data_IF_571376128410
#
_entry.id   IF_571376128410
#
_cell.length_a   1.000
_cell.length_b   1.000
_cell.length_c   1.000
_cell.angle_alpha   90.00
_cell.angle_beta   90.00
_cell.angle_gamma   90.00
#
_symmetry.space_group_name_H-M   'P 1'
#
loop_
_entity.id
_entity.type
_entity.pdbx_description
1 polymer ?
#
# COMPACT_ATOMS: atom_id res chain seq x y z
N UNK A 1 1.53 -12.61 -39.81
CA UNK A 1 -0.18 -11.49 -38.92
C UNK A 1 0.30 -10.19 -39.04
N UNK A 2 -0.50 -9.00 -39.59
CA UNK A 2 0.53 -7.61 -39.55
C UNK A 2 0.54 -7.27 -38.43
N UNK A 3 1.77 -6.78 -37.54
CA UNK A 3 2.28 -5.97 -36.46
C UNK A 3 1.38 -4.58 -36.07
N UNK A 4 0.15 -4.02 -36.73
CA UNK A 4 -0.52 -2.93 -36.68
C UNK A 4 -1.95 -3.20 -35.90
N UNK A 5 -2.09 -4.86 -35.90
CA UNK A 5 -3.42 -5.35 -35.06
C UNK A 5 -2.79 -5.99 -33.55
N UNK A 6 -1.81 -5.95 -33.01
CA UNK A 6 -1.63 -6.46 -31.88
C UNK A 6 -1.87 -5.36 -30.92
N UNK A 7 -1.09 -4.11 -31.05
CA UNK A 7 -1.71 -2.91 -30.51
C UNK A 7 -2.98 -2.43 -29.96
N UNK A 8 -3.92 -2.35 -31.04
CA UNK A 8 -5.48 -2.25 -31.69
C UNK A 8 -6.20 -3.85 -30.34
N UNK A 9 -5.70 -4.67 -30.68
CA UNK A 9 -6.15 -5.75 -29.92
C UNK A 9 -6.03 -5.32 -28.40
N UNK A 10 -4.32 -5.53 -28.37
CA UNK A 10 -3.96 -4.98 -27.00
C UNK A 10 -5.36 -3.40 -25.77
N UNK A 11 -5.07 -2.53 -26.95
CA UNK A 11 -6.48 -1.70 -26.65
C UNK A 11 -7.90 -2.12 -26.03
N UNK A 12 -8.09 -2.94 -27.19
CA UNK A 12 -9.63 -3.11 -26.95
C UNK A 12 -10.02 -4.08 -26.08
N UNK A 13 -8.85 -5.59 -25.85
CA UNK A 13 -8.93 -7.09 -25.21
C UNK A 13 -8.35 -6.71 -23.74
N UNK A 14 -7.72 -5.52 -23.16
CA UNK A 14 -6.82 -5.69 -22.36
C UNK A 14 -7.58 -4.14 -21.63
N UNK A 15 -6.71 -2.80 -22.30
CA UNK A 15 -6.76 -1.82 -21.46
C UNK A 15 -8.10 -1.27 -21.39
N UNK A 16 -8.86 -1.08 -22.09
CA UNK A 16 -10.48 -1.01 -22.09
C UNK A 16 -11.30 -1.29 -21.12
N UNK A 17 -11.06 -2.66 -20.76
CA UNK A 17 -11.76 -3.53 -20.08
C UNK A 17 -11.05 -3.25 -18.05
N UNK A 18 -9.89 -2.52 -18.08
CA UNK A 18 -8.63 -1.62 -17.10
C UNK A 18 -9.58 -0.34 -16.86
N UNK A 19 -10.10 -0.05 -17.92
CA UNK A 19 -10.43 1.53 -17.82
C UNK A 19 -11.82 1.43 -17.13
N UNK A 20 -12.97 0.18 -17.84
CA UNK A 20 -14.01 0.04 -17.39
C UNK A 20 -13.92 -0.22 -16.08
N UNK A 21 -12.97 -1.23 -15.45
CA UNK A 21 -13.33 -1.88 -14.31
C UNK A 21 -12.79 -1.01 -13.14
N UNK A 22 -12.06 0.25 -13.13
CA UNK A 22 -11.61 2.04 -12.69
C UNK A 22 -12.95 2.71 -13.00
N UNK A 23 -13.97 2.10 -13.06
CA UNK A 23 -15.71 2.95 -13.09
C UNK A 23 -16.01 3.44 -14.24
N UNK A 24 -14.75 4.14 -15.55
CA UNK A 24 -14.86 5.31 -16.29
C UNK A 24 -15.82 4.05 -17.64
N UNK A 25 -16.89 5.35 -17.97
CA UNK A 25 -17.44 4.70 -19.27
C UNK A 25 -16.70 4.48 -20.56
N UNK A 26 -16.01 3.68 -21.50
CA UNK A 26 -15.24 3.47 -22.61
C UNK A 26 -15.95 3.92 -23.54
N UNK A 27 -17.61 3.81 -24.18
CA UNK A 27 -18.01 4.09 -24.70
C UNK A 27 -18.40 5.40 -24.29
N UNK A 28 -18.20 6.24 -23.39
CA UNK A 28 -18.65 7.64 -23.57
C UNK A 28 -17.37 8.71 -24.34
N UNK A 29 -17.48 9.31 -24.85
CA UNK A 29 -16.43 10.13 -25.81
C UNK A 29 -15.77 11.27 -24.95
N UNK A 30 -16.62 11.72 -24.01
CA UNK A 30 -16.91 12.88 -23.19
C UNK A 30 -16.40 12.88 -21.96
N UNK A 31 -15.88 11.25 -21.47
CA UNK A 31 -15.13 10.41 -20.29
C UNK A 31 -14.11 10.13 -20.57
N UNK A 32 -14.02 9.01 -21.70
CA UNK A 32 -12.96 8.51 -21.97
C UNK A 32 -12.54 8.52 -23.73
N UNK A 33 -11.92 9.50 -24.06
CA UNK A 33 -11.62 10.14 -25.33
C UNK A 33 -10.44 9.33 -25.94
N UNK A 34 -10.74 8.65 -27.00
CA UNK A 34 -9.53 8.01 -27.83
C UNK A 34 -8.97 8.43 -28.48
N UNK A 35 -7.79 8.08 -29.34
CA UNK A 35 -6.66 8.75 -29.84
C UNK A 35 -7.01 10.43 -29.67
N UNK A 36 -6.34 10.97 -28.45
CA UNK A 36 -6.66 12.55 -28.57
C UNK A 36 -5.43 13.44 -28.64
N UNK A 37 -5.98 14.19 -29.57
CA UNK A 37 -5.06 14.97 -30.05
C UNK A 37 -5.15 16.14 -29.16
N UNK A 38 -4.00 16.83 -28.82
CA UNK A 38 -3.28 18.26 -28.36
C UNK A 38 -2.43 18.87 -29.37
N UNK A 39 -2.52 20.36 -29.44
CA UNK A 39 -1.66 21.29 -30.07
C UNK A 39 -0.33 21.16 -29.08
N UNK A 40 0.86 20.06 -29.54
CA UNK A 40 1.73 20.01 -29.40
C UNK A 40 3.01 20.24 -30.49
N UNK A 41 2.73 21.59 -30.74
CA UNK A 41 4.09 22.04 -31.45
C UNK A 41 4.19 21.77 -32.66
N UNK A 42 5.85 21.26 -33.35
CA UNK A 42 6.29 20.99 -34.81
C UNK A 42 5.79 19.53 -35.06
N UNK A 43 5.23 18.42 -34.13
CA UNK A 43 4.61 17.02 -34.81
C UNK A 43 3.41 17.22 -34.82
N UNK A 44 2.80 17.31 -36.04
CA UNK A 44 1.31 17.14 -36.72
C UNK A 44 1.20 15.88 -36.59
N UNK A 45 -0.15 15.42 -35.77
CA UNK A 45 -0.88 13.58 -35.66
C UNK A 45 -0.34 13.07 -35.00
N UNK A 46 0.20 13.61 -33.97
CA UNK A 46 0.44 12.62 -32.95
C UNK A 46 -0.63 12.37 -32.19
N UNK A 47 -1.06 11.38 -31.21
CA UNK A 47 -1.97 10.85 -30.51
C UNK A 47 -2.30 10.44 -29.77
N UNK A 48 -2.37 10.68 -28.03
CA UNK A 48 -2.36 9.90 -26.98
C UNK A 48 -3.53 8.86 -26.99
N UNK A 49 -3.34 7.36 -27.38
CA UNK A 49 -4.39 6.32 -26.98
C UNK A 49 -5.38 6.78 -26.09
N UNK A 50 -5.67 7.62 -25.30
CA UNK A 50 -6.83 6.95 -24.31
C UNK A 50 -6.27 8.51 -23.74
N UNK A 51 -7.55 9.66 -23.19
CA UNK A 51 -7.35 10.55 -21.97
C UNK A 51 -8.48 10.39 -21.34
N UNK A 52 -8.64 10.19 -19.91
CA UNK A 52 -10.13 10.32 -18.90
C UNK A 52 -9.94 11.67 -18.72
N UNK A 53 -11.34 11.88 -18.71
CA UNK A 53 -11.20 13.59 -18.70
C UNK A 53 -12.66 13.46 -17.86
N UNK A 54 -12.37 14.62 -16.64
CA UNK A 54 -13.38 14.89 -15.49
C UNK A 54 -13.09 16.05 -15.40
N UNK A 55 -14.83 16.74 -15.82
CA UNK A 55 -15.17 18.16 -14.89
C UNK A 55 -14.52 18.90 -16.26
N UNK A 56 -14.15 18.46 -17.83
CA UNK A 56 -13.86 18.85 -18.80
C UNK A 56 -12.87 18.77 -19.15
N UNK A 57 -11.92 18.35 -18.28
CA UNK A 57 -10.38 18.64 -18.21
C UNK A 57 -9.96 17.14 -17.94
N UNK A 58 -8.81 16.86 -18.90
CA UNK A 58 -7.95 15.53 -19.28
C UNK A 58 -7.12 15.78 -17.74
N UNK A 59 -7.35 14.65 -16.87
CA UNK A 59 -6.91 14.17 -15.76
C UNK A 59 -5.91 13.15 -16.09
N UNK A 60 -5.99 12.06 -16.64
CA UNK A 60 -5.28 11.36 -16.71
C UNK A 60 -5.02 10.21 -18.42
N UNK A 61 -3.61 10.53 -19.41
CA UNK A 61 -3.49 10.38 -20.28
C UNK A 61 -2.38 8.77 -19.78
N UNK A 62 -3.25 8.19 -21.31
CA UNK A 62 -3.17 6.55 -21.27
C UNK A 62 -2.54 6.43 -22.76
N UNK A 63 -0.98 5.69 -22.39
CA UNK A 63 -0.33 5.35 -23.62
C UNK A 63 -0.55 3.62 -24.07
N UNK A 64 -0.59 2.95 -24.98
CA UNK A 64 -0.95 1.69 -24.98
C UNK A 64 0.26 0.83 -25.65
N UNK A 65 0.99 -0.17 -25.51
CA UNK A 65 2.05 -0.89 -26.96
C UNK A 65 1.55 -2.26 -26.77
N UNK A 66 1.79 -2.81 -27.57
CA UNK A 66 1.21 -4.29 -27.91
C UNK A 66 1.46 -5.31 -26.30
N UNK A 67 0.87 -6.29 -25.96
CA UNK A 67 1.28 -7.22 -24.85
C UNK A 67 2.28 -7.88 -25.12
N UNK A 68 2.94 -8.22 -26.28
CA UNK A 68 4.54 -8.63 -26.35
C UNK A 68 5.46 -7.72 -26.09
N UNK A 69 5.21 -6.39 -26.17
CA UNK A 69 6.44 -4.98 -25.90
C UNK A 69 7.07 -5.47 -24.56
N UNK A 70 8.45 -5.06 -24.05
CA UNK A 70 9.02 -4.85 -22.88
C UNK A 70 8.71 -3.05 -23.03
N UNK A 71 8.32 -2.46 -21.95
CA UNK A 71 7.72 -1.29 -21.47
C UNK A 71 9.19 -0.65 -21.27
N UNK A 72 9.40 0.70 -21.84
CA UNK A 72 10.92 1.37 -21.72
C UNK A 72 10.14 2.92 -21.68
N UNK A 73 11.41 3.61 -20.85
CA UNK A 73 11.09 4.86 -20.77
C UNK A 73 10.96 5.59 -22.72
N UNK A 74 11.74 5.01 -23.35
CA UNK A 74 11.33 5.85 -24.98
C UNK A 74 10.06 5.52 -25.45
N UNK A 75 8.94 4.68 -25.08
CA UNK A 75 7.29 4.05 -25.26
C UNK A 75 6.69 5.31 -24.61
N UNK A 76 7.09 6.17 -23.30
CA UNK A 76 6.57 6.96 -22.83
C UNK A 76 6.82 8.65 -23.57
N UNK A 77 7.59 8.84 -24.58
CA UNK A 77 8.03 9.87 -25.56
C UNK A 77 6.64 10.73 -25.67
N UNK A 78 5.97 10.20 -26.17
CA UNK A 78 4.57 10.84 -26.35
C UNK A 78 3.65 11.86 -25.02
N UNK A 79 3.69 10.68 -24.24
CA UNK A 79 2.98 10.77 -22.66
C UNK A 79 3.80 12.70 -22.40
N UNK A 80 4.89 12.29 -22.67
CA UNK A 80 6.14 13.57 -21.96
C UNK A 80 5.54 14.66 -22.72
N UNK A 81 5.11 14.77 -23.81
CA UNK A 81 4.60 16.13 -24.25
C UNK A 81 3.51 16.16 -24.29
N UNK A 82 2.41 15.26 -24.52
CA UNK A 82 0.83 15.89 -23.94
C UNK A 82 1.09 16.16 -22.33
N UNK A 83 1.67 15.81 -21.47
CA UNK A 83 1.52 15.94 -20.36
C UNK A 83 2.15 17.49 -19.84
N UNK A 84 3.27 17.71 -20.69
CA UNK A 84 3.33 19.62 -20.82
C UNK A 84 2.60 20.56 -21.32
N UNK A 85 1.54 20.14 -22.17
CA UNK A 85 0.37 20.81 -22.65
C UNK A 85 -0.67 20.66 -22.29
N UNK A 86 -1.02 19.61 -21.52
CA UNK A 86 -2.36 19.23 -20.91
C UNK A 86 -2.50 19.52 -19.76
N UNK A 87 -3.46 19.51 -18.93
CA UNK A 87 -4.22 19.88 -16.95
C UNK A 87 -3.66 18.30 -16.64
N UNK A 88 -3.68 17.04 -17.70
CA UNK A 88 -3.50 15.88 -17.27
C UNK A 88 -2.05 15.84 -16.25
N UNK A 89 -2.72 15.18 -14.56
CA UNK A 89 -1.45 15.13 -13.51
C UNK A 89 -1.03 14.04 -13.33
N UNK A 90 -1.60 12.92 -14.54
CA UNK A 90 -1.35 11.61 -13.99
C UNK A 90 -0.86 11.30 -16.20
N UNK A 91 -0.17 9.77 -15.90
CA UNK A 91 0.12 9.59 -17.22
C UNK A 91 0.03 7.94 -16.80
N UNK A 92 -0.42 6.75 -17.62
CA UNK A 92 -0.09 5.42 -17.72
C UNK A 92 0.08 4.99 -19.13
N UNK A 93 1.50 4.56 -19.14
CA UNK A 93 1.90 3.65 -20.44
C UNK A 93 1.98 1.90 -19.94
N UNK A 94 1.28 1.26 -20.27
CA UNK A 94 0.76 -0.19 -20.39
C UNK A 94 0.76 -0.69 -22.11
N UNK A 95 1.04 -1.89 -21.63
CA UNK A 95 1.00 -3.18 -22.78
C UNK A 95 -0.08 -3.76 -22.21
N UNK A 96 -1.01 -3.73 -21.56
CA UNK A 96 -2.69 -4.73 -21.18
C UNK A 96 -1.54 -5.30 -19.71
N UNK A 97 -0.34 -5.87 -19.72
CA UNK A 97 -0.39 -6.70 -18.24
C UNK A 97 0.79 -5.99 -17.85
N UNK A 98 1.26 -4.73 -18.41
CA UNK A 98 2.15 -4.23 -16.93
C UNK A 98 1.65 -3.14 -17.33
N UNK A 99 1.47 -2.31 -16.07
CA UNK A 99 1.27 -0.49 -15.84
C UNK A 99 2.30 0.10 -15.19
N UNK A 100 2.68 1.16 -15.88
CA UNK A 100 3.78 2.17 -15.02
C UNK A 100 3.22 3.28 -15.15
N UNK A 101 2.47 4.04 -14.08
CA UNK A 101 2.13 5.35 -13.48
C UNK A 101 2.83 6.31 -13.15
N UNK A 102 2.98 7.70 -14.00
CA UNK A 102 3.81 8.85 -13.99
C UNK A 102 2.82 10.06 -13.26
N UNK A 103 3.71 11.05 -12.73
CA UNK A 103 3.32 12.23 -12.25
C UNK A 103 4.36 13.23 -12.54
N UNK A 104 4.32 14.23 -11.88
CA UNK A 104 5.18 15.43 -11.91
C UNK A 104 5.63 16.05 -10.65
N UNK A 105 6.04 15.06 -10.09
CA UNK A 105 6.51 15.20 -8.23
C UNK A 105 7.47 16.14 -9.04
N UNK A 106 8.50 16.05 -9.80
CA UNK A 106 9.74 16.78 -9.23
C UNK A 106 9.90 18.26 -10.02
N UNK A 107 9.01 18.29 -10.74
CA UNK A 107 8.84 19.97 -11.61
C UNK A 107 7.60 19.84 -11.62
N UNK A 108 6.48 21.06 -11.75
CA UNK A 108 5.23 20.93 -12.19
C UNK A 108 5.66 21.02 -13.56
N UNK A 109 4.12 20.37 -13.84
CA UNK A 109 3.87 19.74 -15.44
C UNK A 109 4.85 19.31 -16.16
N UNK A 110 5.52 19.09 -15.64
CA UNK A 110 6.91 17.78 -16.06
C UNK A 110 6.58 16.66 -16.04
N UNK A 111 6.24 15.52 -16.56
CA UNK A 111 6.18 14.19 -16.39
C UNK A 111 7.64 13.58 -15.75
N UNK A 112 7.69 12.86 -14.61
CA UNK A 112 8.76 12.07 -14.27
C UNK A 112 9.66 11.16 -15.08
N UNK A 113 10.90 11.29 -14.87
CA UNK A 113 10.92 10.08 -15.78
C UNK A 113 10.83 8.51 -15.07
N UNK A 114 10.97 8.98 -14.21
CA UNK A 114 10.52 7.30 -13.64
C UNK A 114 8.94 6.99 -12.47
N UNK A 115 8.54 5.89 -13.12
CA UNK A 115 6.80 5.95 -12.57
C UNK A 115 7.26 6.23 -11.14
N UNK A 116 5.95 6.82 -10.11
CA UNK A 116 5.87 6.56 -9.09
C UNK A 116 5.18 4.92 -8.71
N UNK A 117 4.46 4.30 -9.27
CA UNK A 117 4.18 3.58 -9.09
C UNK A 117 4.13 2.38 -10.67
N UNK A 118 3.80 0.94 -10.30
CA UNK A 118 4.36 0.29 -11.35
C UNK A 118 4.03 -1.45 -11.01
N UNK A 119 3.06 -1.91 -11.59
CA UNK A 119 2.47 -3.44 -11.28
C UNK A 119 2.12 -4.24 -12.31
N UNK A 120 2.42 -5.68 -12.61
CA UNK A 120 1.87 -6.77 -13.67
C UNK A 120 0.33 -6.54 -13.30
N UNK A 121 -0.46 -7.46 -14.24
CA UNK A 121 -1.77 -7.86 -14.19
C UNK A 121 -1.73 -9.79 -13.79
N UNK A 122 -0.45 -9.90 -13.79
CA UNK A 122 -0.26 -11.33 -13.42
C UNK A 122 0.10 -11.49 -12.14
N UNK A 123 0.40 -10.70 -11.49
CA UNK A 123 1.23 -10.70 -10.19
C UNK A 123 0.42 -9.73 -9.39
N UNK A 124 -0.76 -9.80 -8.97
CA UNK A 124 -1.73 -8.61 -8.38
C UNK A 124 -1.73 -8.78 -5.97
N UNK A 125 -0.94 -8.23 -5.94
CA UNK A 125 -1.15 -8.34 -4.45
C UNK A 125 -2.53 -7.26 -3.87
N UNK A 126 -2.84 -7.44 -2.79
CA UNK A 126 -3.97 -6.34 -2.18
C UNK A 126 -3.36 -4.85 -2.24
N UNK A 127 -2.20 -5.05 -1.96
CA UNK A 127 -1.83 -3.32 -2.01
C UNK A 127 -1.66 -2.75 -3.31
N UNK A 128 -1.17 -3.19 -3.83
CA UNK A 128 -1.32 -2.96 -5.68
C UNK A 128 -2.82 -2.86 -6.06
N UNK A 129 -3.64 -3.25 -5.49
CA UNK A 129 -5.40 -3.46 -6.09
C UNK A 129 -5.61 -2.36 -5.04
N UNK A 130 -5.02 -1.95 -3.57
CA UNK A 130 -5.69 -0.92 -2.76
C UNK A 130 -5.08 0.75 -3.62
N UNK A 131 -3.62 0.60 -4.17
CA UNK A 131 -2.79 1.73 -4.97
C UNK A 131 -4.23 1.82 -6.19
N UNK A 132 -4.13 0.77 -7.37
CA UNK A 132 -5.18 1.23 -8.23
C UNK A 132 -6.15 1.54 -7.95
N UNK A 133 -7.00 1.21 -7.06
CA UNK A 133 -8.45 1.66 -6.73
C UNK A 133 -8.60 3.32 -6.74
N UNK A 134 -7.65 3.85 -5.95
CA UNK A 134 -7.14 5.66 -6.12
C UNK A 134 -7.57 6.08 -7.23
N UNK A 135 -7.10 5.44 -8.30
CA UNK A 135 -7.69 5.42 -9.54
C UNK A 135 -9.19 5.69 -9.75
N UNK A 136 -10.04 4.92 -9.48
CA UNK A 136 -11.46 4.28 -9.97
C UNK A 136 -12.08 5.86 -9.52
N UNK A 137 -13.08 5.64 -10.51
CA UNK A 137 -13.92 7.22 -11.28
C UNK A 137 -14.98 7.89 -9.25
N UNK A 138 -15.20 6.78 -8.96
CA UNK A 138 -15.93 7.44 -7.62
C UNK A 138 -14.71 7.58 -6.18
N UNK A 139 -13.61 7.01 -6.49
CA UNK A 139 -12.10 7.59 -5.41
C UNK A 139 -11.26 8.14 -5.77
N UNK A 140 -11.83 8.81 -7.22
CA UNK A 140 -10.09 9.78 -7.18
C UNK A 140 -10.37 10.89 -7.08
N UNK A 141 -9.05 11.32 -6.52
CA UNK A 141 -8.36 12.57 -5.18
C UNK A 141 -7.10 12.59 -6.00
N UNK A 142 -7.06 14.03 -6.49
CA UNK A 142 -5.80 14.03 -7.49
C UNK A 142 -4.55 14.65 -6.26
N UNK A 143 -5.58 15.32 -5.21
CA UNK A 143 -4.22 16.10 -3.82
C UNK A 143 -3.68 14.49 -3.55
N UNK A 144 -4.97 13.88 -2.61
CA UNK A 144 -4.53 12.19 -1.98
C UNK A 144 -3.81 11.41 -3.40
N UNK A 145 -3.84 11.24 -4.07
CA UNK A 145 -2.94 10.55 -4.81
C UNK A 145 -1.80 11.00 -5.26
N UNK A 146 -1.49 12.34 -5.94
CA UNK A 146 -0.38 12.84 -5.33
C UNK A 146 0.45 13.24 -4.32
N UNK A 147 0.03 13.15 -3.31
CA UNK A 147 0.55 13.13 -1.73
C UNK A 147 1.12 11.43 -1.82
N UNK A 148 0.30 10.87 -1.97
CA UNK A 148 0.40 9.01 -1.68
C UNK A 148 1.74 9.26 -2.83
N UNK A 149 1.66 9.52 -3.89
CA UNK A 149 2.65 9.61 -5.00
C UNK A 149 3.75 9.66 -4.78
N UNK A 150 4.15 10.57 -3.94
CA UNK A 150 5.17 11.30 -3.37
C UNK A 150 6.10 10.09 -2.50
N UNK A 151 5.27 9.59 -1.30
CA UNK A 151 5.95 8.69 -0.39
C UNK A 151 6.28 7.57 -1.34
N UNK A 152 5.67 7.11 -1.89
CA UNK A 152 5.90 5.70 -2.72
C UNK A 152 7.03 6.07 -3.53
N UNK A 153 6.99 6.94 -4.44
CA UNK A 153 8.80 7.25 -5.31
C UNK A 153 10.07 7.61 -3.97
N UNK A 154 9.37 7.84 -3.04
CA UNK A 154 10.73 8.23 -2.28
C UNK A 154 10.94 7.23 -1.14
N UNK A 155 10.04 6.24 -0.99
CA UNK A 155 9.96 4.95 -0.36
C UNK A 155 10.83 4.30 -0.97
N UNK A 156 10.07 4.16 -2.33
CA UNK A 156 11.05 3.22 -3.03
C UNK A 156 12.31 3.82 -3.83
N UNK A 157 13.18 4.74 -4.00
CA UNK A 157 14.30 5.49 -4.41
C UNK A 157 15.07 5.06 -2.34
N UNK A 158 14.66 5.36 -1.19
CA UNK A 158 15.43 4.75 -0.20
C UNK A 158 15.28 3.86 -0.14
N UNK A 159 14.65 2.50 -0.33
CA UNK A 159 14.77 1.03 -0.40
C UNK A 159 15.73 0.35 -1.70
N UNK A 160 16.20 1.33 -2.44
CA UNK A 160 17.03 1.05 -3.71
C UNK A 160 18.82 1.68 -2.86
N UNK A 161 18.49 2.68 -2.63
CA UNK A 161 20.00 2.76 -1.66
C UNK A 161 20.16 1.80 -0.46
N UNK A 162 18.89 1.73 0.22
CA UNK A 162 19.42 0.80 1.22
C UNK A 162 20.05 -0.47 0.76
N UNK A 163 19.64 -1.16 -0.42
CA UNK A 163 19.86 -2.56 -1.20
C UNK A 163 21.17 -2.66 -1.36
N UNK A 164 21.48 -1.26 -1.83
CA UNK A 164 22.60 -1.01 -2.77
C UNK A 164 23.48 -0.50 -1.69
N UNK A 165 23.37 -0.15 -0.24
CA UNK A 165 24.43 -0.37 0.75
C UNK A 165 24.57 -1.30 1.16
N UNK A 166 23.64 -2.41 1.43
CA UNK A 166 23.89 -3.78 1.84
C UNK A 166 24.74 -4.35 0.98
N UNK A 167 24.68 -4.59 -0.48
CA UNK A 167 25.58 -5.27 -1.09
C UNK A 167 27.19 -4.62 -1.19
N UNK A 168 27.18 -3.62 -1.79
CA UNK A 168 28.61 -2.73 -2.05
C UNK A 168 28.62 -1.20 -1.19
N UNK A 169 28.20 -1.38 0.63
CA UNK A 169 28.46 0.14 0.96
C UNK A 169 29.39 1.20 0.68
N UNK A 170 28.46 2.73 0.07
CA UNK A 170 29.30 3.38 0.08
C UNK A 170 30.53 4.39 0.83
N UNK A 171 31.05 4.89 0.52
CA UNK A 171 32.43 5.37 1.14
C UNK A 171 31.53 6.43 2.33
N UNK A 172 30.37 7.43 1.70
CA UNK A 172 29.63 8.28 2.78
C UNK A 172 29.61 7.26 4.07
N UNK A 173 28.40 6.06 3.35
CA UNK A 173 28.03 5.17 4.50
C UNK A 173 28.74 4.51 5.63
N UNK A 174 29.98 4.26 5.02
CA UNK A 174 31.05 3.68 5.69
C UNK A 174 31.59 5.08 6.74
N UNK A 175 31.27 6.52 6.19
CA UNK A 175 32.23 7.63 6.90
C UNK A 175 31.38 7.96 8.10
N UNK A 176 29.84 7.31 7.84
CA UNK A 176 29.07 8.22 8.77
C UNK A 176 29.04 6.68 9.91
N UNK A 177 29.55 5.71 10.25
CA UNK A 177 29.46 4.56 11.18
C UNK A 177 30.94 5.09 11.76
N UNK A 178 32.03 5.22 11.17
CA UNK A 178 33.13 5.11 11.09
C UNK A 178 33.62 6.28 11.90
N UNK A 179 33.20 7.41 11.78
CA UNK A 179 33.28 8.68 12.60
C UNK A 179 32.54 8.38 13.81
N UNK A 180 31.79 7.52 14.28
CA UNK A 180 31.04 7.64 15.91
C UNK A 180 31.48 6.71 16.23
N UNK A 181 32.54 5.34 15.83
CA UNK A 181 32.85 4.29 16.89
C UNK A 181 35.06 4.96 16.52
N UNK A 182 34.98 5.51 15.72
CA UNK A 182 37.06 5.64 16.09
C UNK A 182 36.82 7.21 15.89
N UNK A 183 37.69 7.82 17.01
CA UNK A 183 37.98 9.15 17.33
C UNK A 183 39.54 9.84 16.37
N UNK A 184 40.27 8.68 15.87
CA UNK A 184 41.43 8.52 15.11
C UNK A 184 41.02 9.47 13.34
N UNK A 185 42.40 9.62 12.75
CA UNK A 185 42.35 9.89 11.52
C UNK A 185 42.18 9.01 10.90
N UNK A 186 40.97 8.75 10.04
CA UNK A 186 40.63 8.02 9.01
C UNK A 186 41.67 8.02 7.33
N UNK A 187 42.32 7.00 7.73
CA UNK A 187 43.82 7.01 6.32
C UNK A 187 43.02 6.17 5.50
N UNK A 188 43.79 5.81 4.22
CA UNK A 188 43.09 4.85 3.18
C UNK A 188 42.78 3.74 3.68
N UNK A 189 44.13 2.70 4.46
CA UNK A 189 44.20 1.74 5.10
C UNK A 189 42.90 1.45 6.05
N UNK A 190 42.40 2.72 7.10
CA UNK A 190 41.48 2.62 7.82
C UNK A 190 39.80 2.52 7.12
N UNK A 191 39.99 3.24 6.23
CA UNK A 191 38.65 3.48 5.40
C UNK A 191 38.48 2.42 4.71
N UNK A 192 39.67 1.15 4.12
CA UNK A 192 39.19 0.03 3.59
C UNK A 192 39.10 -1.01 4.97
N UNK A 193 39.55 -1.03 5.74
CA UNK A 193 39.06 -1.91 7.27
C UNK A 193 37.52 -1.46 7.33
N UNK A 194 37.12 0.10 7.58
CA UNK A 194 35.96 -0.17 8.12
C UNK A 194 35.02 -0.17 6.99
N UNK A 195 35.36 -0.19 5.90
CA UNK A 195 34.41 -0.69 4.45
C UNK A 195 33.96 -2.18 4.78
N UNK A 196 35.00 -2.91 5.11
CA UNK A 196 34.27 -4.37 5.57
C UNK A 196 33.89 -4.80 6.73
N UNK A 197 33.66 -3.54 7.84
CA UNK A 197 33.51 -3.78 8.83
C UNK A 197 32.06 -3.46 8.86
N UNK A 198 31.74 -2.45 8.40
CA UNK A 198 30.55 -1.60 8.66
C UNK A 198 29.61 -2.88 7.36
N UNK A 199 30.20 -3.13 6.43
CA UNK A 199 29.49 -4.09 5.41
C UNK A 199 29.19 -5.38 6.04
N UNK A 200 30.04 -6.09 7.06
CA UNK A 200 29.73 -7.21 8.04
C UNK A 200 28.84 -6.88 8.87
N UNK A 201 28.85 -5.99 9.91
CA UNK A 201 28.30 -5.65 10.72
C UNK A 201 26.23 -5.38 10.14
N UNK A 202 26.09 -4.88 9.04
CA UNK A 202 25.18 -4.23 8.38
C UNK A 202 24.09 -5.42 8.06
N UNK A 203 25.31 -6.34 7.31
CA UNK A 203 24.51 -8.16 6.70
C UNK A 203 24.18 -8.84 8.12
N UNK A 204 25.00 -8.95 9.14
CA UNK A 204 24.98 -9.40 10.22
C UNK A 204 23.32 -8.90 10.98
N UNK A 205 23.23 -7.65 11.06
CA UNK A 205 22.10 -7.11 11.88
C UNK A 205 20.99 -7.71 10.93
N UNK A 206 20.79 -7.19 9.58
CA UNK A 206 19.79 -7.71 8.98
C UNK A 206 19.49 -9.51 8.99
N UNK A 207 20.22 -9.90 9.39
CA UNK A 207 20.14 -11.70 8.97
C UNK A 207 19.57 -12.13 10.62
N UNK A 208 20.39 -10.76 11.84
CA UNK A 208 19.34 -11.61 12.92
C UNK A 208 18.04 -11.17 13.28
N UNK A 209 17.30 -9.58 12.46
CA UNK A 209 16.31 -9.30 12.40
C UNK A 209 15.60 -10.11 11.71
N UNK A 210 15.92 -10.73 10.61
CA UNK A 210 15.08 -11.75 9.93
C UNK A 210 14.88 -13.11 10.70
N UNK A 211 16.08 -13.76 10.95
CA UNK A 211 16.04 -14.41 12.28
C UNK A 211 15.17 -14.07 13.33
N UNK A 212 15.06 -13.69 13.97
CA UNK A 212 14.19 -12.50 15.00
C UNK A 212 12.94 -13.30 14.41
N UNK A 213 12.64 -12.51 13.11
CA UNK A 213 11.24 -12.86 12.74
C UNK A 213 10.79 -14.09 12.19
N UNK A 214 11.19 -14.82 12.09
CA UNK A 214 11.15 -16.40 11.70
C UNK A 214 11.11 -17.25 12.52
N UNK A 215 11.70 -16.66 14.00
CA UNK A 215 11.65 -17.67 15.13
C UNK A 215 10.40 -17.59 15.83
N UNK A 216 10.05 -15.98 15.71
CA UNK A 216 9.08 -15.62 15.98
C UNK A 216 7.53 -16.33 15.86
N UNK A 217 7.50 -16.42 14.38
CA UNK A 217 6.58 -16.96 13.06
C UNK A 217 6.11 -18.19 13.66
N UNK A 218 7.37 -19.18 13.77
CA UNK A 218 7.65 -20.56 14.01
C UNK A 218 7.00 -20.87 15.18
N UNK A 219 7.76 -20.14 16.92
CA UNK A 219 7.00 -20.10 17.74
C UNK A 219 5.54 -20.11 17.97
N UNK A 220 4.53 -19.04 17.54
CA UNK A 220 3.49 -18.68 16.52
C UNK A 220 2.69 -20.12 16.27
N UNK A 221 3.63 -21.03 15.16
CA UNK A 221 2.88 -22.05 14.67
C UNK A 221 3.34 -22.99 15.39
N UNK A 222 4.06 -23.18 16.55
CA UNK A 222 4.64 -24.35 17.25
C UNK A 222 2.91 -24.76 18.50
N UNK A 223 2.71 -23.10 19.11
CA UNK A 223 1.72 -22.88 20.14
C UNK A 223 0.27 -23.91 19.24
N UNK A 224 0.21 -23.31 18.36
CA UNK A 224 -1.19 -23.59 17.92
C UNK A 224 -1.08 -25.73 17.50
N UNK A 225 0.44 -26.27 17.38
CA UNK A 225 0.40 -27.61 17.35
C UNK A 225 0.38 -28.37 18.46
N UNK A 226 0.31 -27.84 19.43
CA UNK A 226 1.05 -28.45 21.46
C UNK A 226 -0.99 -28.46 21.40
N UNK A 227 -1.90 -27.78 21.42
CA UNK A 227 -3.11 -28.73 21.62
C UNK A 227 -4.33 -29.22 21.31
N UNK A 228 -3.98 -29.65 19.82
CA UNK A 228 -4.62 -30.45 19.13
C UNK A 228 -3.85 -32.08 18.83
N UNK A 229 -3.79 -32.73 20.58
CA UNK A 229 -3.64 -33.80 20.86
C UNK A 229 -4.78 -34.46 21.93
N UNK A 230 -5.93 -33.91 21.82
CA UNK A 230 -7.11 -34.59 22.21
C UNK A 230 -8.72 -34.56 21.69
N UNK A 231 -8.63 -35.38 20.76
CA UNK A 231 -10.16 -36.02 20.48
C UNK A 231 -10.57 -36.11 18.82
N UNK A 232 -10.24 -36.97 18.67
CA UNK A 232 -10.91 -37.70 16.88
C UNK A 232 -11.83 -37.06 16.93
N UNK A 233 -12.23 -36.45 15.23
CA UNK A 233 -12.94 -37.12 13.97
C UNK A 233 -13.65 -36.22 13.18
N UNK A 234 -13.30 -36.67 11.84
CA UNK A 234 -14.27 -36.12 11.03
C UNK A 234 -13.78 -34.60 10.04
N UNK A 235 -12.97 -34.19 9.00
CA UNK A 235 -12.60 -33.69 8.13
C UNK A 235 -14.18 -33.60 7.59
N UNK A 236 -14.55 -32.08 6.14
CA UNK A 236 -13.16 -31.32 5.55
C UNK A 236 -12.95 -30.23 5.66
N UNK A 237 -11.72 -29.69 5.43
CA UNK A 237 -11.22 -28.28 4.30
C UNK A 237 -12.29 -27.50 4.32
N UNK A 238 -12.08 -26.06 4.12
CA UNK A 238 -11.62 -25.70 3.16
C UNK A 238 -10.68 -24.19 3.52
N UNK A 239 -9.55 -24.03 3.19
CA UNK A 239 -8.64 -22.76 2.88
C UNK A 239 -9.42 -21.59 2.62
N UNK A 240 -8.56 -20.67 3.23
CA UNK A 240 -8.57 -19.97 2.52
C UNK A 240 -8.04 -18.74 4.26
N UNK A 241 -6.47 -18.57 4.08
CA UNK A 241 -6.17 -17.59 5.10
C UNK A 241 -5.88 -15.87 4.52
N UNK A 242 -7.07 -15.22 5.18
CA UNK A 242 -7.14 -14.16 4.89
C UNK A 242 -6.37 -13.35 5.88
N UNK A 243 -5.44 -12.92 5.07
CA UNK A 243 -4.32 -11.53 5.71
C UNK A 243 -4.96 -10.60 6.15
N UNK A 244 -5.34 -10.69 7.41
CA UNK A 244 -5.75 -9.16 8.07
C UNK A 244 -5.31 -7.79 7.44
N UNK A 245 -5.83 -7.11 6.24
CA UNK A 245 -5.69 -5.68 5.81
C UNK A 245 -5.16 -4.47 7.31
N UNK A 246 -3.55 -4.02 7.35
CA UNK A 246 -3.62 -3.11 8.10
C UNK A 246 -4.06 -1.48 7.32
N UNK A 247 -4.81 -0.90 7.47
CA UNK A 247 -5.02 0.40 6.45
C UNK A 247 -4.19 1.37 7.51
N UNK A 248 -2.74 1.84 7.04
CA UNK A 248 -2.22 3.05 7.50
C UNK A 248 -2.39 4.16 7.29
N UNK A 249 -3.00 4.91 7.76
CA UNK A 249 -3.36 6.39 7.66
C UNK A 249 -2.31 7.42 8.69
N UNK A 250 -2.00 8.45 7.94
CA UNK A 250 -0.87 9.43 8.77
C UNK A 250 0.16 8.96 8.91
N UNK A 251 1.16 8.09 8.62
CA UNK A 251 2.75 7.97 9.58
C UNK A 251 2.19 7.38 11.29
N UNK A 252 0.57 6.70 11.13
CA UNK A 252 1.10 5.75 12.49
C UNK A 252 1.27 4.34 12.33
N UNK A 253 1.93 3.97 13.14
CA UNK A 253 2.49 2.37 12.87
C UNK A 253 1.84 1.35 13.85
N UNK A 254 0.97 0.49 13.19
CA UNK A 254 -0.31 -0.34 13.75
C UNK A 254 0.48 -1.19 14.29
N UNK A 255 0.86 -1.14 15.39
CA UNK A 255 1.41 -2.44 16.39
C UNK A 255 1.09 -4.08 16.33
N UNK A 256 1.53 -4.90 16.81
CA UNK A 256 1.04 -6.32 16.99
C UNK A 256 0.16 -6.36 17.93
N UNK A 257 0.75 -5.80 19.23
CA UNK A 257 -0.99 -5.53 19.92
C UNK A 257 -2.39 -5.15 19.45
N UNK A 258 -1.91 -4.44 18.80
CA UNK A 258 -3.26 -3.62 18.68
C UNK A 258 -3.50 -4.26 17.63
N UNK A 259 -3.33 -5.23 16.63
CA UNK A 259 -3.88 -6.19 15.97
C UNK A 259 -4.24 -7.54 16.14
N UNK A 260 -3.77 -7.79 17.89
CA UNK A 260 -4.49 -9.05 18.62
C UNK A 260 -5.37 -8.65 19.24
N UNK A 261 -5.20 -7.10 19.88
CA UNK A 261 -6.48 -6.76 20.14
C UNK A 261 -7.82 -7.29 19.31
N UNK A 262 -7.50 -6.37 18.23
CA UNK A 262 -8.46 -6.16 16.73
C UNK A 262 -9.10 -8.12 16.78
N UNK A 263 -8.20 -8.54 16.82
CA UNK A 263 -8.70 -10.08 16.34
C UNK A 263 -9.51 -11.08 17.62
N UNK A 264 -9.06 -10.44 18.81
CA UNK A 264 -9.82 -10.73 19.69
C UNK A 264 -11.53 -10.33 20.03
N UNK A 265 -11.54 -8.80 19.74
CA UNK A 265 -12.54 -8.21 19.54
C UNK A 265 -13.51 -8.52 18.47
N UNK A 266 -12.85 -9.27 17.42
CA UNK A 266 -13.23 -9.95 16.22
C UNK A 266 -14.19 -11.55 17.06
N UNK A 267 -13.60 -12.02 17.24
CA UNK A 267 -14.17 -13.44 17.50
C UNK A 267 -15.14 -13.15 18.60
N UNK A 268 -14.86 -12.14 19.71
CA UNK A 268 -15.92 -12.15 20.71
C UNK A 268 -17.51 -11.81 20.12
N UNK A 269 -17.11 -10.48 18.82
CA UNK A 269 -18.45 -9.74 18.41
C UNK A 269 -18.50 -10.54 17.38
N UNK A 270 -18.06 -12.15 16.80
CA UNK A 270 -18.36 -12.69 15.33
C UNK A 270 -19.75 -13.64 15.49
N UNK A 271 -20.15 -13.64 17.41
CA UNK A 271 -21.59 -14.32 17.57
C UNK A 271 -23.23 -13.46 17.29
N UNK A 272 -22.67 -11.91 16.69
CA UNK A 272 -23.69 -10.78 16.14
C UNK A 272 -23.15 -9.91 15.29
N UNK A 273 -22.04 -10.09 14.74
CA UNK A 273 -21.41 -8.95 13.95
C UNK A 273 -20.67 -9.89 12.74
N UNK A 274 -20.73 -9.86 11.68
CA UNK A 274 -20.05 -10.25 10.81
C UNK A 274 -18.73 -9.68 10.87
N UNK A 275 -17.68 -10.79 10.80
CA UNK A 275 -15.85 -9.78 11.66
C UNK A 275 -15.34 -9.01 10.34
N UNK A 276 -15.59 -9.60 9.32
CA UNK A 276 -15.36 -8.67 7.66
C UNK A 276 -16.06 -6.94 7.93
N UNK A 277 -17.08 -6.98 8.83
CA UNK A 277 -17.67 -5.24 8.98
C UNK A 277 -16.90 -4.81 10.17
N UNK A 278 -16.11 -5.18 11.16
CA UNK A 278 -15.05 -4.98 12.10
C UNK A 278 -13.68 -4.12 11.66
N UNK A 279 -13.51 -2.69 11.66
CA UNK A 279 -12.40 -2.44 11.04
C UNK A 279 -11.34 -1.64 12.14
N UNK A 280 -10.04 -1.51 11.84
CA UNK A 280 -9.10 -1.11 12.94
C UNK A 280 -9.04 0.26 12.41
N UNK A 281 -9.13 1.20 13.21
CA UNK A 281 -8.51 2.91 12.74
C UNK A 281 -7.47 3.26 13.62
N UNK A 282 -6.27 3.19 13.69
CA UNK A 282 -5.17 3.85 14.64
C UNK A 282 -4.76 5.02 14.25
N UNK A 283 -4.93 5.60 15.52
CA UNK A 283 -4.33 7.20 15.75
C UNK A 283 -3.44 7.88 16.76
N UNK A 284 -2.66 8.32 16.62
CA UNK A 284 -1.60 8.93 17.56
C UNK A 284 -1.77 8.53 18.84
N UNK A 285 -3.29 8.77 18.82
CA UNK A 285 -3.01 8.72 21.19
C UNK A 285 -4.53 7.58 21.20
N UNK A 286 -5.11 6.82 20.29
CA UNK A 286 -5.81 5.25 20.45
C UNK A 286 -6.04 5.10 19.26
N UNK A 287 -6.31 3.43 19.67
CA UNK A 287 -6.40 2.45 18.20
C UNK A 287 -7.68 2.19 18.25
N UNK A 288 -8.91 2.74 17.45
CA UNK A 288 -10.07 2.07 17.42
C UNK A 288 -10.29 1.26 16.66
N UNK A 289 -11.83 0.87 17.37
CA UNK A 289 -13.03 -0.44 16.18
C UNK A 289 -13.52 -0.04 16.38
N UNK A 290 -14.19 -0.23 14.91
CA UNK A 290 -15.12 0.29 14.40
C UNK A 290 -16.38 -0.53 13.54
N UNK A 291 -17.25 -0.39 13.63
CA UNK A 291 -18.43 -0.92 12.68
C UNK A 291 -18.89 0.02 11.42
N UNK A 292 -18.47 -1.11 10.47
CA UNK A 292 -18.52 -0.34 8.67
C UNK A 292 -17.32 0.59 8.46
N UNK A 293 -16.71 0.40 9.22
CA UNK A 293 -15.31 1.73 9.06
C UNK A 293 -16.19 3.44 9.45
N UNK A 294 -17.34 3.46 10.25
CA UNK A 294 -17.51 4.52 10.60
C UNK A 294 -17.46 5.07 11.93
N UNK A 295 -16.52 6.53 11.89
CA UNK A 295 -16.21 7.08 12.97
C UNK A 295 -17.61 7.15 13.66
N UNK A 296 -19.17 6.78 13.69
CA UNK A 296 -19.54 7.27 14.13
C UNK A 296 -20.51 6.00 14.75
N UNK A 297 -19.79 4.65 14.51
CA UNK A 297 -19.93 3.63 14.93
C UNK A 297 -18.93 3.14 15.80
N UNK A 298 -18.58 3.77 16.91
CA UNK A 298 -17.14 3.02 17.83
C UNK A 298 -17.75 1.82 18.25
N UNK A 299 -16.93 0.36 18.34
CA UNK A 299 -17.45 -0.86 18.53
C UNK A 299 -16.35 -0.49 20.32
N UNK A 300 -15.64 -0.14 19.96
CA UNK A 300 -14.28 0.25 21.25
C UNK A 300 -13.14 1.11 20.66
N UNK A 301 -12.58 1.70 21.73
CA UNK A 301 -10.96 2.03 21.75
C UNK A 301 -9.83 1.43 22.71
N UNK A 302 -8.79 1.18 21.87
CA UNK A 302 -7.62 0.85 23.07
C UNK A 302 -6.48 2.05 23.14
N UNK A 303 -5.95 2.03 24.52
CA UNK A 303 -5.24 3.17 24.20
C UNK A 303 -4.14 2.08 24.77
N UNK A 304 -2.90 2.26 24.35
CA UNK A 304 -1.60 1.19 24.84
C UNK A 304 -1.24 2.31 25.18
N UNK A 305 -0.05 2.32 26.41
CA UNK A 305 0.83 2.86 27.12
C UNK A 305 1.74 2.49 27.75
N UNK A 306 3.39 2.45 27.61
CA UNK A 306 4.04 1.42 28.39
C UNK A 306 3.81 1.19 29.50
N UNK A 307 3.00 1.44 30.19
CA UNK A 307 3.08 0.66 31.50
C UNK A 307 0.81 -0.06 31.93
N UNK A 308 0.38 0.30 30.84
CA UNK A 308 -1.03 0.15 31.04
C UNK A 308 -1.83 0.10 29.51
N UNK A 309 -2.31 -1.71 29.53
CA UNK A 309 -3.33 -1.29 28.39
C UNK A 309 -5.04 -1.01 29.03
N UNK A 310 -5.62 0.09 28.42
CA UNK A 310 -6.80 0.63 28.77
C UNK A 310 -8.05 0.00 27.55
N UNK A 311 -9.06 -0.59 27.71
CA UNK A 311 -10.13 -0.82 26.92
C UNK A 311 -11.44 0.37 27.45
N UNK A 312 -11.48 1.20 26.09
CA UNK A 312 -12.75 2.09 26.22
C UNK A 312 -13.87 1.82 25.34
N UNK A 313 -15.07 2.18 25.92
CA UNK A 313 -16.49 1.63 25.30
C UNK A 313 -17.05 3.40 25.12
N UNK A 314 -17.69 3.47 24.15
CA UNK A 314 -18.11 4.72 24.47
C UNK A 314 -19.74 4.66 24.15
N UNK A 315 -20.98 5.15 24.90
CA UNK A 315 -22.44 4.97 24.28
C UNK A 315 -22.57 6.06 23.34
N UNK A 316 -24.08 6.12 23.25
CA UNK A 316 -24.46 6.99 22.11
C UNK A 316 -24.14 8.23 22.50
N UNK A 317 -24.29 8.76 23.53
CA UNK A 317 -23.84 10.16 24.17
C UNK A 317 -22.42 10.32 23.99
N UNK A 318 -21.71 9.77 24.13
CA UNK A 318 -19.89 9.80 23.96
C UNK A 318 -19.61 10.05 24.79
N UNK A 319 -19.95 9.25 26.37
CA UNK A 319 -19.68 9.06 27.40
C UNK A 319 -18.66 7.74 27.55
N UNK A 320 -17.15 8.14 28.30
CA UNK A 320 -16.51 6.54 27.80
C UNK A 320 -16.38 5.99 29.01
N UNK A 321 -16.48 4.57 29.42
CA UNK A 321 -16.24 3.73 30.14
C UNK A 321 -14.87 3.38 29.65
N UNK A 322 -13.78 3.51 30.92
CA UNK A 322 -12.74 2.86 31.11
C UNK A 322 -12.19 1.82 31.48
N UNK A 323 -11.47 0.73 31.22
CA UNK A 323 -11.73 -0.04 31.47
C UNK A 323 -9.91 -0.83 32.13
N UNK A 324 -9.29 -0.88 32.86
CA UNK A 324 -8.08 -1.34 32.73
C UNK A 324 -7.66 -3.08 32.79
N UNK A 325 -7.27 -3.04 31.56
CA UNK A 325 -6.91 -4.51 31.72
C UNK A 325 -5.29 -4.94 31.70
N UNK A 326 -4.77 -6.33 32.27
CA UNK A 326 -3.78 -6.70 32.50
C UNK A 326 -2.52 -6.93 30.92
N UNK A 327 -3.46 -7.66 30.29
CA UNK A 327 -3.42 -8.44 29.37
C UNK A 327 -4.63 -7.89 28.30
N UNK A 328 -4.49 -8.53 27.01
CA UNK A 328 -5.20 -8.35 25.83
C UNK A 328 -6.08 -9.61 26.01
N UNK A 329 -5.72 -11.06 26.60
CA UNK A 329 -6.83 -11.83 26.93
C UNK A 329 -7.84 -11.73 28.12
N UNK A 330 -7.07 -10.24 29.15
CA UNK A 330 -8.59 -10.33 29.65
C UNK A 330 -9.98 -9.13 28.65
N UNK A 331 -9.68 -9.08 27.58
CA UNK A 331 -10.94 -8.95 26.65
C UNK A 331 -11.81 -10.11 26.65
N UNK A 332 -11.47 -11.36 26.97
CA UNK A 332 -12.43 -12.40 27.07
C UNK A 332 -13.57 -12.15 28.27
N UNK A 333 -13.12 -11.45 28.91
CA UNK A 333 -13.72 -11.42 30.58
C UNK A 333 -14.60 -9.96 30.67
N UNK A 334 -14.34 -9.48 29.51
CA UNK A 334 -15.32 -8.17 29.44
C UNK A 334 -16.25 -8.73 28.05
N UNK A 335 -16.02 -9.20 27.51
CA UNK A 335 -16.97 -9.97 26.66
C UNK A 335 -18.41 -9.53 26.55
N UNK A 336 -19.36 -10.30 27.75
CA UNK A 336 -20.82 -9.56 27.82
C UNK A 336 -20.75 -7.62 27.68
N UNK A 337 -19.90 -6.77 28.31
CA UNK A 337 -19.87 -5.71 27.94
C UNK A 337 -19.55 -5.02 26.39
N UNK A 338 -18.50 -6.09 25.52
CA UNK A 338 -18.83 -5.64 23.81
C UNK A 338 -19.45 -5.95 23.31
N UNK A 339 -20.17 -7.25 23.78
CA UNK A 339 -21.17 -7.08 23.10
C UNK A 339 -22.32 -6.84 23.61
N UNK A 340 -23.07 -5.97 24.81
CA UNK A 340 -23.69 -5.28 25.25
C UNK A 340 -23.59 -3.96 24.19
N UNK A 341 -22.54 -3.06 24.26
CA UNK A 341 -21.85 -2.15 23.84
C UNK A 341 -22.45 -2.09 22.00
N UNK A 342 -22.11 -2.72 21.43
CA UNK A 342 -22.11 -3.49 19.74
C UNK A 342 -23.53 -3.29 19.40
N UNK A 343 -23.73 -4.51 20.05
CA UNK A 343 -26.12 -3.74 20.16
C UNK A 343 -26.27 -2.74 19.63
N UNK A 344 -25.63 -1.67 20.53
CA UNK A 344 -26.25 0.09 20.06
C UNK A 344 -26.02 0.38 19.06
N UNK A 345 -24.97 -0.32 18.31
CA UNK A 345 -24.48 0.16 16.56
C UNK A 345 -25.58 -0.43 15.71
N UNK A 346 -26.11 -1.42 16.03
CA UNK A 346 -27.24 -2.98 14.99
C UNK A 346 -28.04 -2.59 14.91
N UNK A 347 -28.76 -1.36 15.91
CA UNK A 347 -30.19 -0.68 15.61
C UNK A 347 -30.34 0.52 14.90
#
# INVERSE_FOLDING_TARGET
>A
FPTRRSSDLTKNALVMPFIQALGYNVFDPFEVVPEFTADVGTKKNEKVDYVIVRDGKPCILIECKSAGTSLNINHASQLFRYFGVTDARFAILTNGIQYRFFTDIEAPNKMDERPFFEFSMLQLDQKTVNEVKKFAKTLYDEDNILSNASELKYKKQIRSFLSQELDSPSEEFVRLFAKRVYSGLLTTERKDQFTQLVGQAFREWVNTLLNERLQNALDSTTSLSLEDKASSSSAPSPTSEEEVQIIRDNGVVTTEDELEGLRIVRAILAQIIDPVRIYLRDTKSYCGVLLDDNNRKPLCRFLFTPHQLTLILLDKERNEERIKLESLVDLYKHADQLLSHARLYLE
#
